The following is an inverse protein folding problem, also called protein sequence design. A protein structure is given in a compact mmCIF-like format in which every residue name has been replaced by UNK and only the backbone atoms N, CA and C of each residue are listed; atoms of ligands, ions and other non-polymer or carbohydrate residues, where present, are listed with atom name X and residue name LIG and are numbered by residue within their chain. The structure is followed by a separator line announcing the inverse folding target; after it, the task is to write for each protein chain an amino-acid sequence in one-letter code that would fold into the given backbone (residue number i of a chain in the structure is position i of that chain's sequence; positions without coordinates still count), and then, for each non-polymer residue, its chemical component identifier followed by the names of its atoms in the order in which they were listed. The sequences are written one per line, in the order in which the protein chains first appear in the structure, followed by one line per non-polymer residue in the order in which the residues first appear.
data_IF_758586241199
#
_entry.id   IF_758586241199
#
_cell.length_a   1.000
_cell.length_b   1.000
_cell.length_c   1.000
_cell.angle_alpha   90.00
_cell.angle_beta   90.00
_cell.angle_gamma   90.00
#
_symmetry.space_group_name_H-M   'P 1'
#
loop_
_entity.id
_entity.type
_entity.pdbx_description
1 polymer ?
#
# COMPACT_ATOMS: atom_id res chain seq x y z
N UNK A 1 -19.70 36.58 27.82
CA UNK A 1 -19.20 37.31 26.41
C UNK A 1 -17.43 37.15 26.25
N UNK A 2 -17.01 36.06 26.07
CA UNK A 2 -15.72 36.05 26.31
C UNK A 2 -15.50 35.15 24.69
N UNK A 3 -15.30 35.53 23.84
CA UNK A 3 -14.62 34.46 22.55
C UNK A 3 -13.12 34.43 22.92
N UNK A 4 -12.51 33.15 23.15
CA UNK A 4 -11.28 32.48 22.77
C UNK A 4 -11.39 32.05 21.08
N UNK A 5 -10.63 33.25 20.82
CA UNK A 5 -9.82 32.45 19.02
C UNK A 5 -8.80 31.79 18.92
N UNK A 6 -8.90 30.51 18.87
CA UNK A 6 -7.96 29.75 18.23
C UNK A 6 -7.06 29.52 16.90
N UNK A 7 -5.96 30.74 16.98
CA UNK A 7 -5.33 30.43 15.76
C UNK A 7 -4.89 29.37 15.71
N UNK A 8 -5.05 28.19 15.42
CA UNK A 8 -4.19 26.94 14.69
C UNK A 8 -2.84 27.58 13.44
N UNK A 9 -1.64 26.74 14.05
CA UNK A 9 -0.70 27.33 13.87
C UNK A 9 -0.33 26.88 12.08
N UNK A 10 -0.69 27.71 11.31
CA UNK A 10 -0.59 27.60 9.63
C UNK A 10 1.44 27.33 9.35
N UNK A 11 1.93 27.37 10.02
CA UNK A 11 3.49 27.52 10.13
C UNK A 11 3.77 25.43 10.29
N UNK A 12 3.20 24.66 10.93
CA UNK A 12 3.59 23.82 10.94
C UNK A 12 2.85 22.53 9.55
N UNK A 13 1.88 23.04 9.53
CA UNK A 13 1.14 22.12 8.35
C UNK A 13 2.65 22.32 7.08
N UNK A 14 3.35 23.09 6.63
CA UNK A 14 3.67 23.14 5.31
C UNK A 14 5.29 22.53 5.90
N UNK A 15 5.83 22.68 7.13
CA UNK A 15 7.07 21.48 7.04
C UNK A 15 6.98 20.31 7.38
N UNK A 16 5.57 19.75 7.45
CA UNK A 16 5.31 18.39 7.55
C UNK A 16 4.63 18.03 6.05
N UNK A 17 4.40 18.88 5.36
CA UNK A 17 4.25 18.49 3.47
C UNK A 17 5.32 18.35 3.71
N UNK A 18 6.19 19.24 3.69
CA UNK A 18 7.60 19.39 3.16
C UNK A 18 8.87 18.08 3.59
N UNK A 19 8.05 17.30 4.47
CA UNK A 19 8.94 16.31 5.16
C UNK A 19 8.56 14.94 4.13
N UNK A 20 7.13 14.98 3.78
CA UNK A 20 6.61 13.99 3.44
C UNK A 20 6.66 13.90 1.38
N UNK A 21 6.96 15.02 1.34
CA UNK A 21 7.78 15.34 -0.19
C UNK A 21 8.53 15.09 -0.43
N UNK A 22 9.35 15.24 0.57
CA UNK A 22 10.97 14.97 0.46
C UNK A 22 11.29 13.18 0.89
N UNK A 23 10.52 12.79 1.71
CA UNK A 23 10.03 11.05 1.58
C UNK A 23 9.75 10.64 0.70
N UNK A 24 8.95 10.81 -0.09
CA UNK A 24 8.00 10.68 -1.50
C UNK A 24 9.04 10.56 -2.57
N UNK A 25 9.56 12.05 -3.03
CA UNK A 25 10.97 12.28 -3.94
C UNK A 25 12.12 10.89 -3.18
N UNK A 26 12.73 10.62 -2.20
CA UNK A 26 13.78 9.80 -1.95
C UNK A 26 13.56 7.93 -2.20
N UNK A 27 11.61 7.85 -1.99
CA UNK A 27 11.49 6.61 -2.25
C UNK A 27 11.22 6.60 -3.41
N UNK A 28 11.11 7.43 -4.22
CA UNK A 28 10.60 7.25 -6.01
C UNK A 28 12.43 7.16 -6.40
N UNK A 29 13.07 7.95 -6.07
CA UNK A 29 14.78 7.05 -6.44
C UNK A 29 15.42 6.34 -5.64
N UNK A 30 14.82 5.79 -4.89
CA UNK A 30 14.66 4.23 -4.34
C UNK A 30 14.22 2.83 -5.06
N UNK A 31 13.30 3.17 -5.66
CA UNK A 31 12.71 2.40 -6.61
C UNK A 31 12.78 2.81 -7.98
N UNK A 32 13.88 3.79 -8.77
CA UNK A 32 14.17 4.27 -9.64
C UNK A 32 15.20 3.36 -9.59
N UNK A 33 16.34 3.16 -8.25
CA UNK A 33 17.37 2.44 -8.70
C UNK A 33 17.33 1.08 -7.90
N UNK A 34 15.94 0.78 -7.44
CA UNK A 34 15.32 -0.81 -7.26
C UNK A 34 15.34 -1.42 -8.93
N UNK A 35 14.68 -0.35 -9.70
CA UNK A 35 14.34 -0.70 -11.29
C UNK A 35 15.77 -0.70 -12.07
N UNK A 36 16.85 -0.36 -11.84
CA UNK A 36 17.83 -0.11 -12.53
C UNK A 36 18.74 -1.31 -11.96
N UNK A 37 18.89 -1.79 -10.87
CA UNK A 37 19.87 -2.49 -10.56
C UNK A 37 19.28 -4.02 -10.46
N UNK A 38 18.15 -4.37 -10.77
CA UNK A 38 17.26 -5.57 -11.62
C UNK A 38 17.38 -5.77 -13.21
N UNK A 39 18.70 -5.30 -13.33
CA UNK A 39 19.05 -5.45 -14.92
C UNK A 39 18.82 -6.82 -15.28
N UNK A 40 18.08 -7.34 -15.46
CA UNK A 40 17.61 -8.87 -16.58
C UNK A 40 17.85 -10.04 -15.62
N UNK A 41 16.55 -10.43 -15.32
CA UNK A 41 15.63 -11.47 -14.93
C UNK A 41 15.17 -11.49 -13.48
N UNK A 42 14.06 -10.82 -13.53
CA UNK A 42 12.88 -10.61 -12.69
C UNK A 42 11.50 -10.62 -13.43
N UNK A 43 11.90 -10.88 -14.57
CA UNK A 43 10.23 -11.05 -14.66
C UNK A 43 9.92 -13.00 -14.03
N UNK A 44 9.51 -12.80 -13.21
CA UNK A 44 8.20 -13.77 -12.52
C UNK A 44 7.45 -14.05 -13.85
N UNK A 45 7.78 -15.29 -14.33
CA UNK A 45 6.86 -15.59 -15.53
C UNK A 45 5.60 -15.53 -15.28
N UNK A 46 4.92 -15.19 -15.18
CA UNK A 46 3.42 -14.91 -15.84
C UNK A 46 2.45 -13.85 -16.72
N UNK A 47 3.76 -14.04 -18.08
CA UNK A 47 3.24 -14.14 -19.29
C UNK A 47 2.70 -15.26 -19.59
N UNK A 48 1.65 -15.09 -19.14
CA UNK A 48 0.74 -16.77 -18.88
C UNK A 48 -0.81 -16.73 -18.46
N UNK A 49 -1.30 -16.08 -17.88
CA UNK A 49 -2.70 -15.64 -17.00
C UNK A 49 -2.57 -14.54 -16.48
N UNK A 50 -3.78 -13.74 -17.39
CA UNK A 50 -3.97 -12.63 -16.80
C UNK A 50 -4.82 -12.22 -15.55
N UNK A 51 -4.42 -12.60 -14.33
CA UNK A 51 -4.71 -12.08 -12.73
C UNK A 51 -3.87 -11.40 -12.64
N UNK A 52 -4.66 -10.26 -12.66
CA UNK A 52 -3.92 -8.69 -11.80
C UNK A 52 -5.07 -8.60 -10.60
N UNK A 53 -5.06 -8.04 -9.20
CA UNK A 53 -5.71 -7.66 -8.75
C UNK A 53 -6.27 -6.32 -9.08
N UNK A 54 -7.55 -5.89 -9.78
CA UNK A 54 -7.77 -4.39 -10.19
C UNK A 54 -8.77 -3.77 -9.80
N UNK A 55 -9.13 -2.89 -9.51
CA UNK A 55 -10.43 -2.05 -9.23
C UNK A 55 -10.80 -1.69 -7.90
N UNK A 56 -11.46 -1.22 -7.45
CA UNK A 56 -12.14 0.01 -6.37
C UNK A 56 -13.27 -0.76 -5.65
N UNK A 57 -12.94 -0.80 -4.19
CA UNK A 57 -14.31 -1.46 -3.37
C UNK A 57 -14.57 -0.72 -1.69
N UNK A 58 -15.81 0.08 -1.50
CA UNK A 58 -16.14 0.38 -0.67
C UNK A 58 -16.20 -0.24 0.24
N UNK A 59 -16.12 -0.40 1.80
CA UNK A 59 -16.63 -1.38 2.62
C UNK A 59 -16.42 -0.62 4.36
N UNK A 60 -16.48 -1.49 5.45
CA UNK A 60 -16.51 -0.95 6.32
C UNK A 60 -15.59 -1.71 7.35
N UNK A 61 -14.90 -1.63 8.52
CA UNK A 61 -14.42 -2.57 9.31
C UNK A 61 -15.62 -3.05 10.56
N UNK A 62 -15.65 -4.07 11.09
CA UNK A 62 -16.72 -4.71 11.69
C UNK A 62 -15.88 -4.43 12.95
N UNK A 63 -16.64 -4.07 14.05
CA UNK A 63 -16.24 -4.42 15.69
C UNK A 63 -15.06 -4.81 15.94
N UNK A 64 -15.22 -6.14 15.42
CA UNK A 64 -13.69 -7.21 16.04
C UNK A 64 -12.80 -6.91 14.89
N UNK A 65 -12.34 -5.69 14.05
CA UNK A 65 -11.49 -5.14 13.21
C UNK A 65 -10.92 -5.90 11.89
N UNK A 66 -12.28 -6.73 11.29
CA UNK A 66 -12.50 -7.78 10.57
C UNK A 66 -12.71 -6.52 8.86
N UNK A 67 -12.10 -7.23 8.13
CA UNK A 67 -12.32 -6.78 6.75
C UNK A 67 -12.82 -7.70 5.82
N UNK A 68 -13.86 -7.16 4.76
CA UNK A 68 -14.16 -8.44 3.58
C UNK A 68 -13.05 -7.98 2.84
N UNK A 69 -12.21 -9.24 2.25
CA UNK A 69 -12.12 -9.09 1.19
C UNK A 69 -12.99 -9.10 -0.39
N UNK A 70 -12.87 -8.57 -1.03
CA UNK A 70 -13.97 -8.71 -2.30
C UNK A 70 -13.63 -10.16 -2.85
N UNK A 71 -14.69 -10.76 -3.43
CA UNK A 71 -14.88 -11.98 -4.36
C UNK A 71 -14.18 -12.52 -5.25
N UNK A 72 -14.47 -11.12 -5.85
CA UNK A 72 -13.09 -11.00 -7.36
C UNK A 72 -11.19 -11.46 -6.81
N UNK A 73 -10.94 -10.79 -5.66
CA UNK A 73 -9.75 -10.52 -5.20
C UNK A 73 -9.43 -11.94 -4.35
N UNK A 74 -10.32 -12.79 -3.97
CA UNK A 74 -10.28 -14.31 -3.51
C UNK A 74 -10.69 -15.44 -4.23
N UNK A 75 -11.37 -15.02 -5.98
CA UNK A 75 -10.64 -15.48 -7.06
C UNK A 75 -9.59 -15.66 -7.75
N UNK A 76 -8.73 -14.65 -7.45
CA UNK A 76 -7.51 -14.57 -8.09
C UNK A 76 -6.91 -15.51 -7.24
N UNK A 77 -6.77 -14.89 -5.95
CA UNK A 77 -5.81 -15.73 -4.96
C UNK A 77 -6.00 -17.33 -5.24
N UNK A 78 -7.06 -18.00 -5.11
CA UNK A 78 -7.15 -19.21 -5.31
C UNK A 78 -6.61 -19.75 -6.85
N UNK A 79 -6.65 -18.78 -7.97
CA UNK A 79 -6.25 -19.44 -9.03
C UNK A 79 -4.28 -19.42 -8.37
N UNK A 80 -3.88 -18.72 -8.36
CA UNK A 80 -2.49 -18.58 -8.13
C UNK A 80 -2.14 -19.22 -7.03
N UNK A 81 -3.06 -20.69 -6.40
CA UNK A 81 -3.04 -21.36 -5.32
C UNK A 81 -2.88 -20.65 -3.96
N UNK A 82 -3.22 -19.58 -3.72
CA UNK A 82 -3.01 -19.09 -2.29
C UNK A 82 -3.99 -18.90 -1.31
N UNK A 83 -4.05 -19.28 -0.09
CA UNK A 83 -5.59 -19.01 0.92
C UNK A 83 -5.25 -18.25 1.95
N UNK A 84 -4.38 -17.57 1.59
CA UNK A 84 -3.51 -16.47 2.69
C UNK A 84 -3.19 -15.49 1.84
N UNK A 85 -3.09 -14.22 3.02
CA UNK A 85 -2.27 -12.99 2.04
C UNK A 85 -1.29 -12.44 3.50
N UNK A 86 -0.28 -11.76 2.86
CA UNK A 86 0.92 -11.12 3.87
C UNK A 86 0.50 -10.09 3.97
N UNK A 87 0.36 -9.44 5.51
CA UNK A 87 -0.40 -7.84 5.06
C UNK A 87 0.83 -7.17 5.94
N UNK A 88 1.12 -5.75 5.29
CA UNK A 88 2.23 -5.03 5.79
C UNK A 88 1.92 -3.45 5.79
N UNK A 89 2.44 -2.60 6.29
CA UNK A 89 1.91 -1.24 6.09
C UNK A 89 2.58 -0.83 4.49
N UNK A 90 1.64 0.19 3.99
CA UNK A 90 1.94 1.11 3.33
C UNK A 90 2.32 1.88 3.22
N UNK A 91 3.61 2.58 2.11
CA UNK A 91 4.32 3.80 2.10
C UNK A 91 3.08 5.15 2.65
N UNK A 92 2.08 5.29 1.84
CA UNK A 92 1.27 6.24 1.65
C UNK A 92 0.07 5.93 2.62
N UNK A 93 0.69 5.35 4.02
CA UNK A 93 -0.40 6.03 4.74
C UNK A 93 -1.92 4.43 5.31
N UNK A 94 -2.00 3.55 4.29
CA UNK A 94 -2.30 1.92 4.88
C UNK A 94 -1.89 1.20 4.60
N UNK A 95 -2.56 -0.50 4.35
CA UNK A 95 -1.93 -1.67 4.47
C UNK A 95 -1.71 -2.02 2.98
N UNK A 96 -1.24 -2.45 2.55
CA UNK A 96 -0.45 -3.82 1.45
C UNK A 96 -0.95 -4.56 2.18
N UNK A 97 -1.45 -6.03 1.23
CA UNK A 97 -1.44 -6.80 1.25
C UNK A 97 -1.30 -8.07 -0.08
N UNK A 98 -0.35 -9.62 0.43
CA UNK A 98 0.49 -10.23 -1.06
C UNK A 98 0.29 -11.37 -0.86
N UNK A 99 0.09 -11.89 -2.19
CA UNK A 99 -0.18 -13.25 -2.47
C UNK A 99 1.40 -13.74 -1.60
N UNK A 100 1.29 -15.03 -1.62
CA UNK A 100 2.72 -15.77 -0.64
C UNK A 100 3.35 -15.53 -1.28
N UNK A 101 3.57 -15.62 -2.91
CA UNK A 101 4.74 -16.08 -4.14
C UNK A 101 5.47 -14.84 -4.16
N UNK A 102 5.06 -13.36 -4.17
CA UNK A 102 4.82 -11.96 -4.02
C UNK A 102 5.97 -11.37 -2.90
N UNK A 103 5.40 -12.17 -1.81
CA UNK A 103 5.83 -11.53 -0.30
C UNK A 103 7.11 -12.12 -0.34
N UNK A 104 7.20 -13.46 -0.65
CA UNK A 104 8.59 -14.00 -0.57
C UNK A 104 9.89 -13.33 -1.81
N UNK A 105 9.22 -12.76 -2.65
CA UNK A 105 10.40 -11.42 -3.78
C UNK A 105 10.74 -10.48 -3.33
N UNK A 106 9.68 -9.67 -2.44
CA UNK A 106 9.97 -8.75 -1.35
C UNK A 106 10.92 -8.70 -0.45
N UNK A 107 10.80 -9.97 0.38
CA UNK A 107 11.73 -10.54 1.43
C UNK A 107 13.07 -10.86 0.79
N UNK A 108 13.10 -11.85 -0.50
CA UNK A 108 14.56 -11.58 -0.95
C UNK A 108 15.31 -10.47 -1.74
N UNK A 109 14.35 -9.44 -1.64
CA UNK A 109 14.51 -8.32 -2.31
C UNK A 109 15.45 -7.81 -1.07
N UNK A 110 14.64 -7.79 -0.65
CA UNK A 110 15.31 -6.84 0.89
C UNK A 110 16.50 -7.46 1.47
N UNK A 111 16.50 -8.93 1.55
CA UNK A 111 17.89 -9.64 1.99
C UNK A 111 19.34 -9.34 1.61
N UNK A 112 18.65 -8.94 -0.42
CA UNK A 112 20.14 -8.52 -0.95
C UNK A 112 20.29 -7.42 -0.81
N UNK A 113 19.82 -6.66 -0.38
CA UNK A 113 20.14 -5.19 0.23
C UNK A 113 21.51 -5.59 1.46
N UNK A 114 22.81 -4.98 0.77
CA UNK A 114 24.06 -4.69 2.28
C UNK A 114 23.15 -4.08 3.45
N UNK A 115 24.22 -4.54 4.58
CA UNK A 115 23.95 -4.58 5.60
C UNK A 115 24.12 -2.78 5.84
N UNK A 116 23.16 -2.30 6.24
CA UNK A 116 23.50 -0.67 6.46
C UNK A 116 21.53 -0.03 6.75
N UNK A 117 21.89 1.55 7.27
CA UNK A 117 20.76 1.75 7.31
C UNK A 117 19.77 1.96 6.60
N UNK A 118 19.67 1.57 5.41
CA UNK A 118 18.63 1.53 4.37
C UNK A 118 17.90 -0.08 4.92
N UNK A 119 18.56 -0.83 4.33
CA UNK A 119 18.14 -2.24 5.05
C UNK A 119 17.44 -2.20 6.42
N UNK A 120 18.06 -1.51 7.41
CA UNK A 120 17.71 -1.71 9.01
C UNK A 120 16.00 -0.99 8.64
N UNK A 121 16.00 0.25 7.66
CA UNK A 121 14.85 1.38 7.86
C UNK A 121 13.52 0.50 6.91
N UNK A 122 14.13 -0.39 5.93
CA UNK A 122 13.13 -1.65 5.19
C UNK A 122 12.67 -2.61 6.28
N UNK A 123 13.31 -3.31 7.09
CA UNK A 123 12.77 -4.06 7.65
C UNK A 123 12.02 -3.90 8.76
N UNK A 124 12.03 -2.43 9.26
CA UNK A 124 10.90 -2.11 10.52
C UNK A 124 9.97 -1.50 9.87
N UNK A 125 9.90 -1.04 8.51
CA UNK A 125 8.58 -0.29 8.02
C UNK A 125 8.10 -1.40 7.57
N UNK A 126 8.37 -2.40 7.00
CA UNK A 126 8.06 -3.40 5.54
C UNK A 126 8.01 -4.60 6.42
N UNK A 127 8.90 -5.52 6.71
CA UNK A 127 9.28 -6.76 7.30
C UNK A 127 8.28 -7.29 8.77
N UNK A 128 8.99 -6.24 9.36
CA UNK A 128 8.67 -6.51 11.02
C UNK A 128 7.34 -6.12 11.44
N UNK A 129 6.50 -5.28 10.89
CA UNK A 129 4.85 -4.86 10.78
C UNK A 129 4.14 -6.11 9.94
N UNK A 130 5.01 -7.23 9.11
CA UNK A 130 4.74 -8.06 8.40
C UNK A 130 3.77 -9.33 8.90
N UNK A 131 2.48 -9.63 8.60
CA UNK A 131 1.55 -10.61 9.47
C UNK A 131 0.52 -11.07 8.32
N UNK A 132 1.10 -12.92 8.35
CA UNK A 132 -0.08 -13.41 7.67
C UNK A 132 -1.09 -13.60 8.26
N UNK A 133 -2.33 -13.83 7.17
CA UNK A 133 -3.56 -13.52 7.45
C UNK A 133 -4.68 -14.15 7.09
N UNK A 134 -5.18 -15.36 7.40
CA UNK A 134 -6.48 -16.34 6.33
C UNK A 134 -8.06 -15.77 6.36
N UNK A 135 -8.38 -16.34 5.41
CA UNK A 135 -9.81 -16.20 5.62
C UNK A 135 -10.60 -16.57 6.12
N UNK A 136 -11.51 -15.82 6.66
CA UNK A 136 -12.89 -16.49 7.85
C UNK A 136 -13.69 -17.28 6.48
N UNK A 137 -14.51 -18.43 7.39
CA UNK A 137 -16.15 -18.35 5.99
C UNK A 137 -16.86 -17.52 5.49
N UNK A 138 -16.64 -15.59 5.68
CA UNK A 138 -17.21 -15.34 4.87
C UNK A 138 -15.95 -14.43 4.16
N UNK A 139 -14.94 -14.68 3.82
CA UNK A 139 -14.28 -14.26 2.97
C UNK A 139 -13.66 -12.82 3.56
N UNK A 140 -13.65 -12.81 4.73
CA UNK A 140 -12.88 -11.19 6.25
C UNK A 140 -11.71 -11.90 6.28
N UNK A 141 -10.39 -11.24 6.41
CA UNK A 141 -9.22 -11.38 7.38
C UNK A 141 -9.58 -10.12 8.65
N UNK A 142 -8.74 -10.73 9.30
CA UNK A 142 -8.89 -10.23 10.69
C UNK A 142 -7.54 -9.09 10.39
N UNK A 143 -7.35 -8.10 11.33
CA UNK A 143 -6.58 -7.28 11.34
C UNK A 143 -6.15 -6.98 12.55
N UNK A 144 -4.65 -7.10 12.99
CA UNK A 144 -3.87 -6.48 14.24
C UNK A 144 -5.01 -4.92 14.96
N UNK A 145 -4.44 -5.10 15.54
CA UNK A 145 -4.76 -3.39 16.71
C UNK A 145 -3.46 -2.50 16.04
N UNK A 146 -2.04 -2.95 15.73
CA UNK A 146 -1.45 -1.86 15.10
C UNK A 146 -1.03 -2.06 13.98
N UNK A 147 -1.70 -2.74 12.98
CA UNK A 147 -2.10 -2.23 11.55
C UNK A 147 -3.29 -1.25 11.30
N UNK A 148 -4.07 -1.55 12.41
CA UNK A 148 -5.40 -0.54 12.02
C UNK A 148 -4.95 0.84 12.33
N UNK A 149 -4.55 0.51 13.69
CA UNK A 149 -3.84 2.03 14.64
C UNK A 149 -3.18 2.63 13.35
N UNK A 150 -2.09 1.97 12.82
CA UNK A 150 -1.35 2.27 11.44
C UNK A 150 -1.73 3.36 10.11
N UNK A 151 -3.04 2.29 10.08
CA UNK A 151 -3.47 2.83 8.59
C UNK A 151 -4.77 3.73 8.61
N UNK A 152 -5.29 3.94 10.14
CA UNK A 152 -6.39 4.69 10.44
C UNK A 152 -7.78 4.25 10.25
N UNK A 153 -7.67 2.92 10.60
CA UNK A 153 -8.86 1.75 10.10
C UNK A 153 -10.12 1.74 10.83
N UNK A 154 -10.59 3.06 11.05
CA UNK A 154 -11.86 3.07 12.22
C UNK A 154 -13.35 2.66 11.67
N UNK A 155 -13.84 2.96 10.31
CA UNK A 155 -14.92 2.80 10.25
C UNK A 155 -15.32 2.43 8.72
N UNK A 156 -15.32 3.53 7.72
CA UNK A 156 -14.85 3.36 6.06
C UNK A 156 -13.94 3.07 5.53
N UNK A 157 -13.78 2.14 4.57
CA UNK A 157 -12.38 1.55 4.34
C UNK A 157 -12.04 1.38 2.93
N UNK A 158 -11.42 1.53 1.93
CA UNK A 158 -11.84 0.92 0.30
C UNK A 158 -10.30 0.31 0.25
N UNK A 159 -10.83 -0.75 -0.31
CA UNK A 159 -9.72 -1.95 -0.51
C UNK A 159 -9.70 -2.14 -2.49
N UNK A 160 -8.63 -1.66 -2.48
CA UNK A 160 -8.10 -1.49 -3.86
C UNK A 160 -7.10 -2.44 -4.64
N UNK A 161 -7.11 -3.14 -5.94
CA UNK A 161 -6.07 -3.72 -6.53
C UNK A 161 -5.24 -2.92 -7.05
N UNK A 162 -4.21 -3.09 -6.94
CA UNK A 162 -2.58 -2.41 -7.45
C UNK A 162 -1.55 -3.52 -8.08
N UNK A 163 -2.51 -3.77 -8.96
CA UNK A 163 -1.62 -4.91 -9.96
C UNK A 163 -1.47 -6.06 -9.48
N UNK A 164 -0.11 -6.25 -8.40
CA UNK A 164 0.07 -7.35 -8.05
C UNK A 164 -0.06 -7.51 -6.46
N UNK A 165 -0.63 -6.71 -5.46
CA UNK A 165 -1.17 -6.53 -4.57
C UNK A 165 -2.46 -6.13 -4.20
N UNK A 166 -3.41 -5.95 -3.32
CA UNK A 166 -4.23 -5.41 -2.74
C UNK A 166 -3.86 -4.09 -1.42
N UNK A 167 -4.33 -3.22 -1.56
CA UNK A 167 -4.05 -2.23 -0.60
C UNK A 167 -5.27 -1.97 0.03
N UNK A 168 -5.46 -1.61 1.39
CA UNK A 168 -6.24 -1.17 1.93
C UNK A 168 -6.09 0.26 2.89
N UNK A 169 -6.87 1.13 3.08
CA UNK A 169 -6.78 2.54 3.51
C UNK A 169 -8.38 2.55 3.44
N UNK A 170 -8.43 4.16 4.50
CA UNK A 170 -9.11 4.66 5.18
C UNK A 170 -9.61 5.42 3.97
N UNK A 171 -11.14 5.40 4.17
CA UNK A 171 -11.30 6.25 2.93
C UNK A 171 -10.85 7.60 3.02
N UNK A 172 -10.73 8.44 4.00
CA UNK A 172 -10.24 9.93 3.82
C UNK A 172 -8.55 10.11 3.59
N UNK A 173 -7.75 8.74 4.20
CA UNK A 173 -6.79 8.38 3.56
C UNK A 173 -6.40 8.13 2.04
N UNK A 174 -7.54 7.33 1.60
CA UNK A 174 -7.59 7.17 0.00
C UNK A 174 -7.80 8.34 -0.94
N UNK A 175 -8.92 9.17 -0.52
CA UNK A 175 -9.30 10.32 -1.20
C UNK A 175 -7.66 11.68 -1.03
N UNK A 176 -7.15 11.53 -0.32
CA UNK A 176 -6.02 12.17 -0.42
C UNK A 176 -4.77 11.78 -1.29
N UNK A 177 -4.55 10.47 -0.88
CA UNK A 177 -3.36 9.83 -2.08
C UNK A 177 -3.86 10.08 -2.97
N UNK A 178 -5.09 9.88 -3.73
CA UNK A 178 -5.69 10.09 -5.19
C UNK A 178 -5.77 11.45 -5.65
N UNK A 179 -5.91 12.56 -4.48
CA UNK A 179 -5.56 13.89 -4.88
C UNK A 179 -4.07 13.97 -5.11
N UNK A 180 -3.18 13.57 -4.19
CA UNK A 180 -1.88 13.58 -4.67
C UNK A 180 -1.17 13.56 -6.24
N UNK A 181 -1.65 12.20 -6.29
CA UNK A 181 -1.32 11.40 -7.46
C UNK A 181 -2.52 12.15 -8.64
N UNK A 182 -3.18 12.65 -8.64
CA UNK A 182 -3.99 13.31 -9.64
C UNK A 182 -3.51 14.64 -10.08
N UNK A 183 -2.86 15.42 -8.98
CA UNK A 183 -1.83 16.29 -9.13
C UNK A 183 -0.39 16.47 -9.73
N UNK A 184 -0.02 15.15 -8.99
CA UNK A 184 1.58 14.56 -9.76
C UNK A 184 1.19 14.10 -11.46
N UNK A 185 0.14 13.67 -11.72
CA UNK A 185 -0.07 13.09 -13.21
C UNK A 185 -0.14 14.44 -13.90
N UNK A 186 -1.45 15.62 -13.84
CA UNK A 186 -1.46 16.75 -14.04
C UNK A 186 -0.43 17.64 -14.54
N UNK A 187 1.01 17.39 -13.85
CA UNK A 187 2.07 18.37 -14.16
C UNK A 187 2.85 17.53 -14.84
N UNK A 188 2.45 16.16 -15.55
CA UNK A 188 3.07 15.74 -16.74
C UNK A 188 2.08 15.06 -17.44
N UNK A 189 1.30 15.69 -18.34
CA UNK A 189 0.69 15.74 -19.25
C UNK A 189 1.04 14.70 -20.59
N UNK A 190 2.44 14.64 -20.98
CA UNK A 190 2.95 13.83 -21.90
C UNK A 190 2.88 12.62 -21.09
N UNK A 191 3.19 12.01 -20.27
CA UNK A 191 3.41 10.70 -20.03
C UNK A 191 1.84 9.61 -19.84
N UNK A 192 0.96 10.82 -19.49
CA UNK A 192 -0.07 10.16 -19.76
C UNK A 192 -0.81 10.16 -20.95
N UNK A 193 -0.12 10.93 -21.85
CA UNK A 193 -0.58 10.81 -23.23
C UNK A 193 0.20 9.38 -24.08
N UNK A 194 1.35 9.45 -23.75
CA UNK A 194 2.41 8.15 -23.99
C UNK A 194 1.87 6.48 -23.77
N UNK A 195 0.78 6.30 -22.94
CA UNK A 195 0.03 5.41 -22.28
C UNK A 195 -1.39 5.44 -23.08
N UNK A 196 -1.96 6.89 -23.72
CA UNK A 196 -3.04 6.40 -24.32
C UNK A 196 -4.16 6.97 -23.89
N UNK A 197 -3.72 7.44 -22.40
CA UNK A 197 -4.87 7.79 -21.47
C UNK A 197 -5.49 9.73 -21.78
#
# INVERSE_FOLDING_TARGET
MRAFFFAADIGNLSENLKKFKTISLTLRKAAAIFSQNVGKSVICGHAGDGLSFTGEFHNSIDAKGRISIPARFREALRQLGDESLTLTKNMDGGLSAYPSAHWQDIEKGIAAIPAGPRRTALNRLVLNPAESCSFDKQGRIQLSQALRAHAGLEQDVVVVGGFEKIDIFSQARYAEVNRESQELLRADPQFVADLGL
#
